data_IF_445831991286
#
_entry.id   IF_445831991286
#
_cell.length_a   1.000
_cell.length_b   1.000
_cell.length_c   1.000
_cell.angle_alpha   90.00
_cell.angle_beta   90.00
_cell.angle_gamma   90.00
#
_symmetry.space_group_name_H-M   'P 1'
#
loop_
_entity.id
_entity.type
_entity.pdbx_description
1 polymer ?
#
# COMPACT_ATOMS: atom_id res chain seq x y z
N UNK A 1 -23.40 15.23 -6.85
CA UNK A 1 -24.28 14.41 -5.99
C UNK A 1 -23.30 13.27 -5.26
N UNK A 2 -23.71 13.53 -3.60
CA UNK A 2 -22.50 13.28 -2.60
C UNK A 2 -22.25 12.04 -2.56
N UNK A 3 -21.02 11.18 -2.89
CA UNK A 3 -20.87 9.90 -2.99
C UNK A 3 -20.98 9.32 -1.55
N UNK A 4 -21.40 7.87 -1.13
CA UNK A 4 -21.19 7.56 -0.08
C UNK A 4 -19.81 7.68 0.22
N UNK A 5 -19.25 6.99 1.56
CA UNK A 5 -17.88 7.25 2.00
C UNK A 5 -17.16 5.98 1.29
N UNK A 6 -15.76 6.06 0.77
CA UNK A 6 -15.15 5.47 -0.33
C UNK A 6 -14.01 4.88 0.85
N UNK A 7 -13.58 4.97 1.87
CA UNK A 7 -12.76 4.63 2.76
C UNK A 7 -13.43 4.59 4.13
N UNK A 8 -14.12 3.08 4.75
CA UNK A 8 -14.85 2.91 5.94
C UNK A 8 -14.21 2.36 6.83
N UNK A 9 -13.15 1.85 6.53
CA UNK A 9 -11.91 1.56 7.69
C UNK A 9 -10.60 1.71 7.41
N UNK A 10 -9.69 2.27 8.43
CA UNK A 10 -8.06 2.40 8.36
C UNK A 10 -7.74 1.04 7.94
N UNK A 11 -8.19 -0.17 7.68
CA UNK A 11 -7.29 -1.45 7.52
C UNK A 11 -7.77 -1.66 5.94
N UNK A 12 -8.63 -0.67 5.14
CA UNK A 12 -8.72 -0.31 3.63
C UNK A 12 -7.14 0.46 3.38
N UNK A 13 -6.59 -0.71 3.59
CA UNK A 13 -4.68 0.13 2.92
C UNK A 13 -3.88 -1.51 2.53
N UNK A 14 -2.57 -1.04 2.18
CA UNK A 14 -2.16 -2.19 1.66
C UNK A 14 -1.37 -2.46 2.86
N UNK A 15 -1.05 -4.15 3.47
CA UNK A 15 -0.26 -4.09 4.33
C UNK A 15 1.24 -3.47 4.97
N UNK A 16 1.65 -3.15 3.34
CA UNK A 16 3.06 -3.06 3.69
C UNK A 16 3.52 -1.39 4.58
N UNK A 17 2.14 -0.99 3.96
CA UNK A 17 2.21 0.37 4.60
C UNK A 17 2.36 0.31 6.28
N UNK A 18 1.38 -0.56 6.69
CA UNK A 18 2.01 -0.94 8.47
C UNK A 18 3.42 -1.52 8.55
N UNK A 19 3.67 -2.37 7.93
CA UNK A 19 5.20 -2.59 8.11
C UNK A 19 5.92 -1.58 8.26
N UNK A 20 6.01 -0.91 6.93
CA UNK A 20 7.15 0.38 6.95
C UNK A 20 7.20 1.21 7.98
N UNK A 21 5.51 1.36 8.35
CA UNK A 21 5.20 2.61 8.88
C UNK A 21 6.05 1.54 11.05
N UNK A 22 5.49 0.68 10.85
CA UNK A 22 6.49 0.26 12.57
C UNK A 22 7.80 0.26 12.67
N UNK A 23 8.49 0.08 11.45
CA UNK A 23 9.98 0.19 11.60
C UNK A 23 10.11 1.95 11.92
N UNK A 24 9.31 2.83 11.31
CA UNK A 24 9.44 4.63 11.35
C UNK A 24 9.19 4.68 12.75
N UNK A 25 7.85 4.18 13.12
CA UNK A 25 7.45 4.44 14.62
C UNK A 25 8.66 4.01 15.49
N UNK A 26 9.42 3.17 15.55
CA UNK A 26 10.38 2.61 16.24
C UNK A 26 11.80 3.28 16.02
N UNK A 27 12.05 3.84 14.81
CA UNK A 27 13.50 3.95 14.58
C UNK A 27 13.75 5.36 14.01
N UNK A 28 12.83 6.06 13.33
CA UNK A 28 12.66 7.57 12.66
C UNK A 28 11.61 7.88 13.10
N UNK A 29 11.25 8.45 14.21
CA UNK A 29 10.26 9.16 14.83
C UNK A 29 9.97 10.90 14.16
N UNK A 30 11.61 11.27 14.35
CA UNK A 30 12.02 12.73 13.85
C UNK A 30 11.75 12.92 12.83
N UNK A 31 11.43 11.94 11.43
CA UNK A 31 11.29 12.50 9.92
C UNK A 31 9.98 12.85 9.92
N UNK A 32 10.42 13.91 9.09
CA UNK A 32 9.09 14.36 7.96
C UNK A 32 9.28 14.12 6.79
N UNK A 33 7.83 13.73 6.22
CA UNK A 33 7.87 13.56 4.94
C UNK A 33 6.71 14.46 3.75
N UNK A 34 6.90 14.68 2.90
CA UNK A 34 6.30 15.34 2.22
C UNK A 34 6.17 14.63 0.65
N UNK A 35 4.49 14.45 -0.06
CA UNK A 35 4.31 13.90 -1.12
C UNK A 35 3.60 14.62 -1.65
N UNK A 36 4.06 14.52 -3.07
CA UNK A 36 2.79 14.89 -3.83
C UNK A 36 2.38 13.85 -4.73
N UNK A 37 0.45 14.55 -4.63
CA UNK A 37 0.00 13.54 -5.98
C UNK A 37 0.35 14.09 -7.42
N UNK A 38 0.97 13.59 -8.50
CA UNK A 38 1.41 13.53 -9.67
C UNK A 38 0.38 12.78 -10.40
N UNK A 39 -1.19 13.10 -11.38
CA UNK A 39 -1.31 12.44 -12.96
C UNK A 39 -0.19 12.61 -13.89
N UNK A 40 -0.01 11.00 -14.26
CA UNK A 40 0.68 10.77 -15.61
C UNK A 40 -0.10 10.89 -17.14
N UNK A 41 -1.32 10.90 -16.46
CA UNK A 41 -1.97 11.36 -17.92
C UNK A 41 -2.49 12.54 -18.17
N UNK A 42 -2.01 13.29 -19.06
CA UNK A 42 -1.79 14.27 -19.74
C UNK A 42 -3.51 15.20 -20.20
N UNK A 43 -4.02 14.15 -20.31
CA UNK A 43 -6.19 14.17 -20.57
C UNK A 43 -6.88 14.59 -19.19
N UNK A 44 -5.99 13.90 -18.24
CA UNK A 44 -7.45 14.25 -17.21
C UNK A 44 -7.49 15.37 -16.66
N UNK A 45 -8.25 15.29 -16.30
CA UNK A 45 -8.91 17.08 -16.08
C UNK A 45 -9.69 16.79 -14.64
N UNK A 46 -9.31 17.50 -13.42
CA UNK A 46 -10.70 17.74 -12.28
C UNK A 46 -11.51 18.70 -12.47
N UNK A 47 -12.59 18.55 -12.09
CA UNK A 47 -13.50 19.84 -12.01
C UNK A 47 -13.82 20.31 -10.45
N UNK A 48 -14.14 21.72 -10.27
CA UNK A 48 -14.42 22.03 -8.80
C UNK A 48 -14.77 21.05 -7.91
N UNK A 49 -16.47 20.17 -8.84
CA UNK A 49 -17.04 19.53 -8.04
C UNK A 49 -16.47 18.36 -7.66
N UNK A 50 -15.61 17.82 -8.68
CA UNK A 50 -14.44 16.71 -7.74
C UNK A 50 -13.74 16.89 -6.87
N UNK A 51 -13.51 17.95 -6.91
CA UNK A 51 -12.19 19.04 -5.61
C UNK A 51 -13.06 18.98 -4.29
N UNK A 52 -14.00 19.11 -4.15
CA UNK A 52 -15.34 19.41 -3.65
C UNK A 52 -15.61 17.99 -2.68
N UNK A 53 -15.91 16.90 -3.92
CA UNK A 53 -16.31 15.50 -3.33
C UNK A 53 -14.64 14.92 -2.99
N UNK A 54 -13.71 15.21 -3.21
CA UNK A 54 -12.53 14.70 -2.62
C UNK A 54 -12.34 14.53 -1.34
N UNK A 55 -12.25 16.52 -0.78
CA UNK A 55 -12.23 17.17 0.23
C UNK A 55 -13.60 16.36 1.30
N UNK A 56 -14.49 16.43 0.75
CA UNK A 56 -15.56 15.58 1.42
C UNK A 56 -14.95 14.36 1.98
N UNK A 57 -14.53 13.41 0.88
CA UNK A 57 -14.37 12.35 1.46
C UNK A 57 -12.88 12.49 1.96
N UNK A 58 -11.69 12.71 1.95
CA UNK A 58 -10.52 13.40 2.77
C UNK A 58 -10.77 13.54 4.33
N UNK A 59 -12.28 14.34 4.59
CA UNK A 59 -12.71 15.32 5.66
C UNK A 59 -13.20 13.98 6.77
N UNK A 60 -14.02 12.95 5.87
CA UNK A 60 -14.32 12.08 6.66
C UNK A 60 -13.72 10.63 6.40
N UNK A 61 -12.35 10.76 6.22
CA UNK A 61 -11.20 9.47 6.45
C UNK A 61 -10.66 9.80 7.20
N UNK A 62 -10.61 11.39 7.67
CA UNK A 62 -9.90 12.08 9.14
C UNK A 62 -10.16 12.10 10.37
N UNK A 63 -11.73 11.54 10.17
CA UNK A 63 -12.83 11.26 11.36
C UNK A 63 -12.55 10.01 11.40
N UNK A 64 -12.12 8.80 10.77
CA UNK A 64 -12.34 7.25 10.97
C UNK A 64 -11.07 7.27 12.44
N UNK A 65 -11.13 6.24 12.89
CA UNK A 65 -10.27 5.57 14.18
C UNK A 65 -10.69 4.00 14.08
N UNK A 66 -9.19 3.63 14.38
CA UNK A 66 -9.08 2.00 14.38
C UNK A 66 -10.39 1.53 15.54
N UNK A 67 -11.00 0.32 15.04
CA UNK A 67 -11.76 -0.19 15.71
C UNK A 67 -11.23 -1.26 16.79
N UNK A 68 -11.70 -2.07 17.63
CA UNK A 68 -11.11 -2.73 18.83
C UNK A 68 -10.70 -3.78 17.91
N UNK A 69 -11.72 -4.37 17.05
CA UNK A 69 -11.88 -5.69 16.00
C UNK A 69 -10.71 -5.36 15.12
N UNK A 70 -10.72 -4.13 14.79
CA UNK A 70 -9.44 -4.43 13.29
C UNK A 70 -7.71 -4.04 13.99
N UNK A 71 -7.77 -3.76 15.24
CA UNK A 71 -6.38 -3.83 15.94
C UNK A 71 -6.14 -5.34 16.68
N UNK A 72 -7.25 -5.71 17.05
CA UNK A 72 -7.32 -7.18 17.51
C UNK A 72 -6.70 -8.32 16.06
N UNK A 73 -7.32 -7.89 15.05
CA UNK A 73 -6.77 -8.82 14.16
C UNK A 73 -5.43 -8.32 13.40
N UNK A 74 -4.61 -6.83 13.51
CA UNK A 74 -3.70 -6.27 13.22
C UNK A 74 -2.23 -7.07 14.77
N UNK A 75 -3.06 -7.17 15.39
CA UNK A 75 -2.35 -8.29 16.77
C UNK A 75 -2.18 -9.37 15.97
N UNK A 76 -2.87 -9.91 15.57
CA UNK A 76 -2.97 -11.68 15.54
C UNK A 76 -2.03 -12.05 14.25
N UNK A 77 -1.55 -10.81 13.50
CA UNK A 77 -0.70 -11.29 12.32
C UNK A 77 1.18 -11.15 13.00
N UNK A 78 1.62 -11.86 13.35
CA UNK A 78 3.02 -12.45 13.91
C UNK A 78 3.74 -11.56 13.73
N UNK A 79 4.17 -10.31 13.11
CA UNK A 79 5.43 -9.95 13.11
C UNK A 79 4.51 -8.15 12.99
N UNK A 80 3.68 -8.20 13.10
CA UNK A 80 3.24 -6.60 13.91
C UNK A 80 3.52 -6.95 15.47
N UNK A 81 3.97 -5.34 16.08
CA UNK A 81 4.30 -5.26 17.45
C UNK A 81 3.59 -4.95 18.08
N UNK A 82 2.93 -5.50 18.99
CA UNK A 82 1.78 -5.04 20.14
C UNK A 82 1.95 -4.01 20.41
N UNK A 83 3.40 -2.30 20.88
CA UNK A 83 3.66 -1.68 21.44
C UNK A 83 2.92 -0.89 19.86
N UNK A 84 3.14 -1.00 18.95
CA UNK A 84 3.32 -0.32 17.69
C UNK A 84 1.15 -0.64 17.22
N UNK A 85 0.52 -1.49 17.72
CA UNK A 85 -0.91 -1.36 17.45
C UNK A 85 -1.30 -0.64 18.81
N UNK A 86 -0.94 -0.50 19.93
CA UNK A 86 -0.80 0.27 20.88
C UNK A 86 -1.13 1.96 20.31
N UNK A 87 0.13 1.83 19.61
CA UNK A 87 0.14 3.49 18.90
C UNK A 87 -0.75 4.03 17.95
N UNK A 88 -1.11 2.73 17.22
CA UNK A 88 -2.65 2.79 16.10
C UNK A 88 -3.68 2.91 16.93
N UNK A 89 -4.21 2.48 18.12
CA UNK A 89 -4.92 3.19 19.02
C UNK A 89 -5.19 4.38 18.90
N UNK A 90 -4.40 5.30 18.98
CA UNK A 90 -4.26 6.36 19.47
C UNK A 90 -4.14 7.43 18.30
N UNK A 91 -3.71 6.44 17.32
CA UNK A 91 -3.77 7.59 15.90
C UNK A 91 -4.60 7.78 14.86
N UNK A 92 -4.72 8.47 14.51
CA UNK A 92 -5.32 8.95 13.36
C UNK A 92 -5.15 9.57 12.17
N UNK A 93 -5.65 9.94 10.72
CA UNK A 93 -4.98 10.67 10.32
C UNK A 93 -5.36 11.87 10.46
N UNK A 94 -4.92 13.05 10.32
CA UNK A 94 -4.52 14.42 10.29
C UNK A 94 -4.75 15.41 9.39
N UNK A 95 -6.28 15.39 9.23
CA UNK A 95 -6.75 16.61 7.79
C UNK A 95 -5.75 17.77 7.64
N UNK A 96 -5.30 18.63 8.63
CA UNK A 96 -3.85 19.46 8.69
C UNK A 96 -2.65 19.31 7.96
N UNK A 97 -2.53 17.74 7.87
CA UNK A 97 -1.33 17.06 6.53
C UNK A 97 -1.54 17.45 5.34
N UNK A 98 -2.69 17.43 5.03
CA UNK A 98 -3.35 17.25 3.70
C UNK A 98 -4.22 18.86 2.88
N UNK A 99 -3.29 19.18 1.65
CA UNK A 99 -3.61 20.53 1.54
C UNK A 99 -4.40 19.78 -0.17
N UNK A 100 -5.00 20.39 -0.38
CA UNK A 100 -5.81 20.51 -2.10
C UNK A 100 -5.99 20.94 -2.80
N UNK A 101 -5.97 21.51 -4.29
CA UNK A 101 -6.33 22.65 -4.79
C UNK A 101 -6.47 22.09 -6.72
N UNK A 102 -6.59 23.10 -7.34
CA UNK A 102 -7.12 22.62 -8.76
C UNK A 102 -6.06 23.98 -9.27
N UNK A 103 -5.53 23.54 -10.37
CA UNK A 103 -4.29 24.66 -10.86
C UNK A 103 -5.93 24.94 -12.02
N UNK A 104 -5.22 26.28 -12.92
CA UNK A 104 -6.02 26.81 -13.74
C UNK A 104 -6.16 25.88 -14.90
N UNK A 105 -5.26 24.96 -15.42
CA UNK A 105 -5.56 23.64 -16.09
C UNK A 105 -6.38 22.49 -15.99
N UNK A 106 -6.92 22.25 -14.57
CA UNK A 106 -7.84 21.59 -13.51
C UNK A 106 -7.02 20.58 -13.41
N UNK A 107 -5.12 20.45 -13.33
CA UNK A 107 -4.58 19.69 -12.81
C UNK A 107 -4.83 19.35 -10.60
N UNK A 108 -5.38 18.08 -10.52
CA UNK A 108 -5.49 18.05 -8.84
C UNK A 108 -4.11 18.93 -8.32
N UNK A 109 -3.70 19.57 -7.37
CA UNK A 109 -2.66 19.88 -6.68
C UNK A 109 -3.53 19.10 -5.36
N UNK A 110 -2.44 17.81 -4.71
CA UNK A 110 -2.95 17.15 -3.68
C UNK A 110 -1.66 17.19 -3.03
N UNK A 111 -1.29 17.52 -2.19
CA UNK A 111 -0.23 17.58 -1.28
C UNK A 111 -0.32 16.87 0.24
N UNK A 112 0.42 16.04 0.93
CA UNK A 112 0.58 15.56 2.22
C UNK A 112 1.78 15.98 2.93
N UNK A 113 1.82 16.58 4.01
CA UNK A 113 3.13 16.72 4.67
C UNK A 113 2.78 16.80 6.21
N UNK A 114 3.92 16.06 7.04
CA UNK A 114 3.93 15.64 8.18
C UNK A 114 4.93 14.65 8.41
N UNK A 115 4.93 14.37 9.76
CA UNK A 115 5.63 13.55 10.33
C UNK A 115 5.57 12.08 9.68
N UNK A 116 6.55 11.66 9.45
CA UNK A 116 6.93 10.48 8.26
C UNK A 116 5.76 9.18 8.53
N UNK A 117 6.16 8.98 9.63
CA UNK A 117 4.97 7.67 10.25
C UNK A 117 3.27 8.13 9.85
N UNK A 118 3.02 9.49 10.21
CA UNK A 118 1.59 9.27 9.47
C UNK A 118 1.47 9.95 8.29
N UNK A 119 2.29 10.95 7.76
CA UNK A 119 2.29 11.42 6.02
C UNK A 119 2.37 10.32 5.26
N UNK A 120 2.99 9.29 5.41
CA UNK A 120 2.94 7.94 4.55
C UNK A 120 2.06 7.19 4.36
N UNK A 121 1.17 6.72 5.24
CA UNK A 121 -0.32 6.51 5.29
C UNK A 121 -1.22 6.66 4.72
N UNK A 122 -0.98 8.53 4.15
CA UNK A 122 -2.38 8.81 3.70
C UNK A 122 -2.57 8.35 2.10
N UNK A 123 -1.36 7.47 1.19
CA UNK A 123 -0.82 7.39 0.04
C UNK A 123 -2.08 6.69 -0.56
N UNK A 124 -2.09 5.59 0.02
CA UNK A 124 -3.43 4.69 -0.68
C UNK A 124 -4.44 5.40 -0.53
N UNK A 125 -5.11 5.87 0.40
CA UNK A 125 -6.49 6.08 0.99
C UNK A 125 -6.60 7.35 -0.29
N UNK A 126 -5.34 8.14 -0.46
CA UNK A 126 -5.82 9.65 -1.32
C UNK A 126 -5.82 8.66 -2.86
N UNK A 127 -5.62 8.14 -3.40
CA UNK A 127 -5.27 7.32 -4.59
C UNK A 127 -6.59 6.86 -4.73
N UNK A 128 -6.84 6.24 -3.96
CA UNK A 128 -8.59 5.24 -3.55
C UNK A 128 -9.73 6.41 -4.05
N UNK A 129 -9.77 7.01 -3.60
CA UNK A 129 -10.37 8.33 -3.13
C UNK A 129 -10.35 9.19 -4.44
N UNK A 130 -9.08 9.74 -5.12
CA UNK A 130 -9.02 10.46 -6.29
C UNK A 130 -9.47 9.09 -7.37
N UNK A 131 -9.03 8.16 -7.18
CA UNK A 131 -9.36 7.56 -8.55
C UNK A 131 -11.28 6.96 -8.48
N UNK A 132 -11.44 7.04 -7.14
CA UNK A 132 -13.10 6.40 -7.39
C UNK A 132 -13.88 7.39 -7.57
N UNK A 133 -13.67 9.10 -7.25
CA UNK A 133 -14.37 10.02 -7.55
C UNK A 133 -14.23 10.15 -9.03
N UNK A 134 -13.13 10.47 -9.63
CA UNK A 134 -13.05 10.34 -10.89
C UNK A 134 -13.74 9.98 -11.96
N UNK A 135 -13.59 8.45 -11.59
CA UNK A 135 -14.61 7.26 -12.36
C UNK A 135 -15.55 7.51 -11.80
N UNK A 136 -16.29 7.80 -11.22
CA UNK A 136 -18.15 8.00 -11.04
C UNK A 136 -18.71 9.18 -11.43
N UNK A 137 -17.54 10.24 -11.33
CA UNK A 137 -18.17 11.70 -11.93
C UNK A 137 -17.42 11.74 -13.36
N UNK A 138 -17.08 11.14 -13.71
CA UNK A 138 -16.43 11.75 -14.95
C UNK A 138 -16.65 10.50 -16.28
N UNK A 139 -16.89 9.07 -15.93
CA UNK A 139 -17.36 7.92 -16.65
C UNK A 139 -18.85 7.67 -16.53
N UNK A 140 -19.49 6.79 -17.62
CA UNK A 140 -20.88 6.05 -16.90
C UNK A 140 -20.31 4.77 -16.25
N UNK A 141 -20.19 4.64 -15.06
CA UNK A 141 -19.29 3.93 -14.37
C UNK A 141 -20.14 2.61 -14.28
N UNK A 142 -21.56 2.06 -15.13
CA UNK A 142 -22.27 1.21 -15.43
C UNK A 142 -21.81 0.37 -16.09
N UNK A 143 -21.38 0.89 -17.32
CA UNK A 143 -20.45 1.14 -18.36
C UNK A 143 -19.12 -0.10 -18.47
N UNK A 144 -18.49 1.31 -17.46
CA UNK A 144 -17.10 0.73 -16.73
C UNK A 144 -17.18 -0.55 -15.99
N UNK A 145 -17.93 -0.77 -15.38
CA UNK A 145 -18.02 -2.11 -14.01
C UNK A 145 -18.32 -2.85 -15.07
N UNK A 146 -19.23 -3.18 -15.97
CA UNK A 146 -19.17 -4.32 -16.75
C UNK A 146 -18.15 -4.67 -17.56
N UNK A 147 -17.30 -3.39 -18.54
CA UNK A 147 -16.25 -3.75 -18.73
C UNK A 147 -14.95 -4.39 -18.05
N UNK A 148 -14.95 -3.79 -16.87
CA UNK A 148 -14.22 -4.34 -16.13
C UNK A 148 -14.33 -5.47 -15.40
N UNK A 149 -15.98 -6.12 -15.24
CA UNK A 149 -16.34 -7.25 -14.91
C UNK A 149 -15.84 -8.22 -16.24
N UNK A 150 -16.31 -8.27 -17.26
CA UNK A 150 -15.99 -9.18 -18.46
C UNK A 150 -14.47 -9.34 -19.03
N UNK A 151 -13.42 -8.59 -18.20
CA UNK A 151 -12.09 -8.64 -18.29
C UNK A 151 -11.68 -9.82 -17.27
N UNK A 152 -11.99 -9.28 -15.96
CA UNK A 152 -11.65 -10.41 -14.63
C UNK A 152 -12.82 -11.39 -14.71
N UNK A 153 -13.57 -12.09 -15.42
CA UNK A 153 -14.05 -13.41 -15.93
C UNK A 153 -13.19 -13.89 -16.93
N UNK A 154 -12.17 -13.18 -17.87
CA UNK A 154 -11.22 -13.52 -18.83
C UNK A 154 -9.96 -14.31 -17.90
N UNK A 155 -9.68 -13.36 -16.97
CA UNK A 155 -8.51 -13.70 -16.25
C UNK A 155 -8.68 -14.27 -15.44
N UNK A 156 -10.28 -15.15 -14.58
CA UNK A 156 -10.03 -16.13 -13.86
C UNK A 156 -10.03 -17.49 -14.72
N UNK A 157 -10.83 -17.54 -16.58
CA UNK A 157 -10.58 -18.40 -16.86
C UNK A 157 -9.46 -18.97 -17.15
N UNK A 158 -8.20 -17.74 -17.83
CA UNK A 158 -6.85 -17.92 -17.92
C UNK A 158 -6.45 -18.66 -16.64
N UNK A 159 -6.37 -17.92 -15.35
CA UNK A 159 -5.54 -18.80 -14.11
C UNK A 159 -6.10 -19.87 -14.24
N UNK A 160 -7.43 -20.90 -14.19
CA UNK A 160 -8.16 -22.00 -14.49
C UNK A 160 -7.37 -22.71 -15.63
N UNK A 161 -7.56 -21.87 -16.68
CA UNK A 161 -7.03 -22.99 -17.91
C UNK A 161 -5.82 -24.44 -17.83
N UNK A 162 -5.33 -23.74 -16.86
CA UNK A 162 -3.77 -24.94 -16.49
C UNK A 162 -2.62 -24.44 -17.04
N UNK A 163 -2.62 -22.88 -17.90
CA UNK A 163 -1.07 -22.67 -19.03
C UNK A 163 -0.30 -21.82 -17.70
N UNK A 164 -1.02 -21.62 -16.57
CA UNK A 164 -0.30 -20.60 -15.63
C UNK A 164 -0.06 -21.76 -14.28
N UNK A 165 1.07 -22.16 -13.48
CA UNK A 165 1.64 -22.76 -12.74
C UNK A 165 1.74 -21.53 -11.10
N UNK A 166 2.11 -20.56 -11.31
CA UNK A 166 2.58 -19.48 -10.15
C UNK A 166 1.26 -19.31 -9.44
N UNK A 167 1.57 -18.72 -8.40
CA UNK A 167 0.79 -18.75 -7.72
C UNK A 167 0.78 -17.03 -7.73
N UNK A 168 0.07 -16.33 -7.17
CA UNK A 168 -0.20 -14.26 -7.39
C UNK A 168 -0.54 -13.71 -6.08
N UNK A 169 -0.32 -12.76 -5.86
CA UNK A 169 -1.21 -12.31 -4.96
C UNK A 169 -2.16 -11.03 -5.27
N UNK A 170 -3.17 -10.36 -5.19
CA UNK A 170 -4.10 -9.45 -5.40
C UNK A 170 -3.31 -7.67 -4.95
N UNK A 171 -2.97 -6.65 -5.94
CA UNK A 171 -2.27 -5.78 -5.40
C UNK A 171 -2.97 -4.65 -6.24
N UNK A 172 -4.23 -4.29 -6.35
CA UNK A 172 -4.78 -3.78 -6.89
C UNK A 172 -5.64 -1.97 -6.08
N UNK A 173 -5.63 -2.28 -4.87
CA UNK A 173 -6.11 -1.40 -3.96
C UNK A 173 -6.00 0.09 -4.36
N UNK A 174 -4.88 1.06 -4.72
CA UNK A 174 -4.55 2.34 -5.02
C UNK A 174 -5.13 2.60 -6.06
N UNK A 175 -5.27 1.58 -7.04
CA UNK A 175 -6.13 1.35 -8.76
C UNK A 175 -7.53 1.29 -8.97
N UNK A 176 -8.24 0.93 -7.68
CA UNK A 176 -9.53 0.38 -8.08
C UNK A 176 -10.31 1.15 -8.00
N UNK A 177 -11.22 0.48 -9.31
CA UNK A 177 -12.89 1.84 -9.55
C UNK A 177 -13.20 2.40 -8.59
N UNK A 178 -13.28 1.13 -7.61
CA UNK A 178 -14.30 1.80 -6.44
C UNK A 178 -14.37 0.40 -5.19
N UNK A 179 -13.99 1.07 -4.19
CA UNK A 179 -14.28 0.09 -2.78
C UNK A 179 -15.28 -1.45 -3.10
N UNK A 180 -16.49 -1.49 -4.06
CA UNK A 180 -17.07 -2.03 -3.87
C UNK A 180 -16.80 -3.54 -5.29
N UNK A 181 -16.28 -2.21 -5.94
CA UNK A 181 -15.22 -3.19 -7.02
C UNK A 181 -14.46 -4.22 -6.98
N UNK A 182 -13.41 -3.45 -5.98
CA UNK A 182 -12.29 -4.41 -5.64
C UNK A 182 -12.82 -5.44 -4.53
N UNK A 183 -13.49 -5.15 -4.04
CA UNK A 183 -13.84 -6.33 -2.79
C UNK A 183 -14.74 -7.48 -3.69
N UNK A 184 -15.13 -7.13 -5.05
CA UNK A 184 -15.96 -8.20 -5.72
C UNK A 184 -14.46 -8.88 -6.46
N UNK A 185 -13.56 -7.90 -7.08
CA UNK A 185 -12.40 -8.69 -7.13
C UNK A 185 -11.26 -9.36 -6.60
N UNK A 186 -11.71 -9.10 -5.41
CA UNK A 186 -10.27 -10.09 -4.32
C UNK A 186 -11.43 -11.09 -4.26
N UNK A 187 -12.69 -11.03 -3.41
CA UNK A 187 -13.38 -12.18 -3.55
C UNK A 187 -13.80 -13.33 -4.37
N UNK A 188 -13.41 -12.80 -5.97
CA UNK A 188 -13.84 -13.71 -6.86
C UNK A 188 -12.22 -14.35 -7.26
N UNK A 189 -11.78 -13.51 -7.06
CA UNK A 189 -10.23 -14.26 -7.37
C UNK A 189 -10.18 -15.56 -5.99
N UNK A 190 -10.43 -14.83 -4.76
CA UNK A 190 -9.60 -16.00 -4.02
C UNK A 190 -10.78 -17.37 -3.81
N UNK A 191 -12.42 -17.12 -4.71
CA UNK A 191 -13.20 -18.05 -4.31
C UNK A 191 -13.15 -19.43 -5.80
N UNK A 192 -12.62 -18.54 -7.12
CA UNK A 192 -12.55 -18.98 -8.21
C UNK A 192 -11.58 -19.32 -9.04
N UNK A 193 -10.35 -19.03 -8.01
CA UNK A 193 -8.94 -19.15 -8.84
C UNK A 193 -8.24 -20.03 -7.63
N UNK A 194 -7.23 -21.18 -7.99
CA UNK A 194 -6.74 -21.75 -7.22
C UNK A 194 -5.51 -20.92 -6.82
N UNK A 195 -5.07 -20.30 -7.45
CA UNK A 195 -3.67 -19.69 -7.94
C UNK A 195 -3.25 -18.34 -6.52
N UNK A 196 -4.39 -18.19 -6.67
CA UNK A 196 -4.69 -16.62 -5.43
C UNK A 196 -4.04 -17.19 -3.96
N UNK A 197 -2.78 -16.40 -3.84
CA UNK A 197 -2.11 -17.05 -2.67
C UNK A 197 -2.63 -15.60 -0.93
N UNK A 198 -3.61 -14.63 -1.75
CA UNK A 198 -3.63 -13.80 -1.17
C UNK A 198 -4.06 -12.24 -1.63
N UNK A 199 -4.55 -11.27 -0.82
CA UNK A 199 -4.41 -9.55 -0.85
C UNK A 199 -3.70 -9.20 -0.23
N UNK A 200 -3.07 -7.67 -1.02
CA UNK A 200 -2.53 -6.43 -0.07
C UNK A 200 -3.25 -5.82 1.14
N UNK A 201 -4.42 -5.85 0.54
CA UNK A 201 -5.50 -4.89 1.17
C UNK A 201 -5.42 -5.77 2.93
N UNK A 202 -5.41 -5.17 3.50
CA UNK A 202 -5.56 -5.55 4.85
C UNK A 202 -7.13 -5.87 5.47
N UNK A 203 -7.62 -5.19 4.97
CA UNK A 203 -9.65 -4.86 5.27
C UNK A 203 -10.18 -6.12 4.80
N UNK A 204 -9.27 -6.18 3.31
CA UNK A 204 -10.17 -7.78 2.61
C UNK A 204 -9.34 -9.32 3.10
N UNK A 205 -8.25 -8.77 3.24
CA UNK A 205 -7.51 -9.63 3.65
C UNK A 205 -8.17 -10.46 5.00
N UNK A 206 -8.85 -9.43 5.96
CA UNK A 206 -9.19 -10.22 6.97
C UNK A 206 -11.01 -10.37 6.72
N UNK A 207 -11.62 -9.63 5.94
CA UNK A 207 -13.06 -9.92 5.64
C UNK A 207 -12.98 -11.22 4.78
N UNK A 208 -12.28 -11.92 4.22
CA UNK A 208 -12.06 -12.77 3.64
C UNK A 208 -11.48 -14.26 3.77
N UNK A 209 -10.78 -13.87 5.05
CA UNK A 209 -10.02 -15.01 5.67
C UNK A 209 -8.88 -15.23 4.68
N UNK A 210 -7.84 -14.55 3.89
CA UNK A 210 -6.81 -14.58 3.25
C UNK A 210 -6.10 -14.00 3.97
N UNK A 211 -4.27 -14.57 3.18
CA UNK A 211 -3.12 -14.24 3.71
C UNK A 211 -3.42 -12.94 3.57
N UNK A 212 -2.73 -11.81 4.42
CA UNK A 212 -2.41 -10.50 4.00
C UNK A 212 -0.65 -10.25 3.41
N UNK A 213 -0.85 -10.04 1.86
CA UNK A 213 0.58 -9.98 1.31
C UNK A 213 1.24 -8.94 1.39
N UNK A 214 2.82 -8.65 1.70
CA UNK A 214 3.53 -6.98 1.33
C UNK A 214 4.62 -6.98 2.25
N UNK A 215 5.61 -6.62 2.11
CA UNK A 215 6.88 -6.19 2.60
C UNK A 215 6.55 -5.10 2.77
N UNK A 216 7.42 -4.32 1.52
CA UNK A 216 7.38 -2.73 1.45
C UNK A 216 8.04 -2.16 0.62
N UNK A 217 7.22 -0.97 0.21
CA UNK A 217 7.70 -0.59 -1.39
C UNK A 217 9.00 0.29 -1.30
N UNK A 218 9.25 0.93 -2.32
CA UNK A 218 10.14 1.86 -2.97
C UNK A 218 10.69 2.81 -2.06
N UNK A 219 9.09 3.51 -1.32
CA UNK A 219 9.51 4.79 -0.54
C UNK A 219 10.22 4.37 0.90
N UNK A 220 10.29 3.32 1.39
CA UNK A 220 10.99 2.73 2.54
C UNK A 220 12.75 3.13 2.26
N UNK A 221 13.00 2.54 1.26
CA UNK A 221 14.58 2.61 1.05
C UNK A 221 14.64 4.39 0.27
N UNK A 222 13.79 5.43 -0.14
CA UNK A 222 13.52 6.57 -0.53
C UNK A 222 13.80 7.48 0.53
N UNK A 223 13.11 6.96 2.01
CA UNK A 223 13.39 7.70 3.04
C UNK A 223 14.57 7.93 3.95
N UNK A 224 15.63 6.77 3.76
CA UNK A 224 16.67 6.57 3.68
C UNK A 224 17.57 7.56 3.15
N UNK A 225 17.39 7.76 1.82
CA UNK A 225 18.14 8.84 0.91
C UNK A 225 17.93 10.30 1.26
N UNK A 226 16.95 10.60 1.98
CA UNK A 226 16.86 11.79 2.41
C UNK A 226 17.20 12.01 3.73
N UNK A 227 17.89 11.06 4.28
CA UNK A 227 18.31 10.79 5.78
C UNK A 227 20.01 11.73 5.22
N UNK A 228 20.37 12.71 5.77
CA UNK A 228 21.52 13.18 5.71
C UNK A 228 22.97 12.99 5.84
N UNK A 229 22.49 11.70 7.14
CA UNK A 229 24.12 10.88 8.02
C UNK A 229 24.00 10.15 6.72
N UNK A 230 23.24 9.55 5.95
CA UNK A 230 23.58 7.98 5.47
C UNK A 230 23.95 8.75 4.25
N UNK A 231 25.18 8.02 3.66
CA UNK A 231 25.96 8.33 2.03
C UNK A 231 24.72 7.61 1.53
N UNK A 232 24.51 8.21 -0.16
CA UNK A 232 23.44 7.52 -0.35
C UNK A 232 23.63 6.13 -1.38
N UNK A 233 25.19 5.82 -1.33
CA UNK A 233 25.43 4.15 -1.47
C UNK A 233 25.00 3.34 -0.94
N UNK A 234 25.01 3.94 0.32
CA UNK A 234 24.76 2.84 1.48
C UNK A 234 23.64 2.78 2.28
N UNK A 235 22.51 3.80 1.04
CA UNK A 235 20.91 3.49 1.58
C UNK A 235 20.51 2.41 1.90
N UNK A 236 20.57 1.45 0.87
CA UNK A 236 19.90 -0.06 1.04
C UNK A 236 20.42 -0.82 1.94
N UNK A 237 21.59 -0.37 2.31
CA UNK A 237 22.06 -1.09 3.44
C UNK A 237 21.76 -0.61 4.74
N UNK A 238 21.54 0.69 5.21
CA UNK A 238 20.45 0.93 6.86
C UNK A 238 19.15 0.45 6.24
N UNK A 239 18.24 0.39 5.41
CA UNK A 239 16.99 0.11 5.12
C UNK A 239 16.95 -1.22 4.98
N UNK A 240 17.68 -2.11 5.24
CA UNK A 240 17.76 -3.60 5.47
C UNK A 240 18.15 -4.11 6.85
N UNK A 241 19.13 -3.19 7.56
CA UNK A 241 19.64 -2.94 8.81
C UNK A 241 18.59 -3.01 9.74
N UNK A 242 17.79 -2.02 9.43
CA UNK A 242 16.83 -1.80 10.30
C UNK A 242 15.60 -2.93 10.18
N UNK A 243 15.03 -2.74 8.73
CA UNK A 243 13.56 -3.78 8.28
C UNK A 243 14.14 -5.10 9.34
N UNK A 244 15.58 -5.81 9.03
CA UNK A 244 15.75 -6.92 9.80
C UNK A 244 15.82 -6.65 11.16
N UNK A 245 16.23 -5.71 12.03
CA UNK A 245 16.67 -5.68 13.01
C UNK A 245 14.79 -5.63 13.64
N UNK A 246 13.56 -5.04 12.51
CA UNK A 246 12.66 -5.07 13.19
C UNK A 246 12.10 -6.58 13.36
N UNK A 247 12.16 -7.07 11.92
CA UNK A 247 11.21 -8.68 11.51
C UNK A 247 12.19 -9.83 11.69
N UNK A 248 12.93 -9.47 12.40
CA UNK A 248 14.33 -10.89 13.07
C UNK A 248 14.26 -12.18 11.82
N UNK A 249 13.80 -11.55 9.90
CA UNK A 249 13.71 -12.39 9.14
C UNK A 249 12.54 -13.16 9.15
N UNK A 250 11.48 -12.38 9.54
CA UNK A 250 9.97 -12.22 8.91
C UNK A 250 10.09 -11.38 7.97
N UNK A 251 9.40 -11.42 6.61
CA UNK A 251 9.01 -10.33 5.86
C UNK A 251 10.38 -10.18 4.94
N UNK A 252 10.62 -11.11 4.49
CA UNK A 252 12.39 -11.45 4.31
C UNK A 252 12.66 -11.52 2.87
N UNK A 253 11.36 -10.78 2.19
CA UNK A 253 11.47 -10.09 0.25
C UNK A 253 11.81 -8.75 -0.15
N UNK A 254 13.15 -8.83 -0.15
CA UNK A 254 13.79 -7.23 -0.56
C UNK A 254 13.52 -6.68 -1.92
N UNK A 255 13.04 -5.62 -2.33
CA UNK A 255 13.16 -4.98 -3.25
C UNK A 255 14.26 -3.81 -3.65
N UNK A 256 14.50 -4.66 -5.04
CA UNK A 256 16.11 -4.10 -5.06
C UNK A 256 16.37 -3.34 -6.08
N UNK A 257 15.38 -2.68 -7.00
CA UNK A 257 15.56 -1.68 -7.87
C UNK A 257 15.01 -0.11 -7.09
N UNK A 258 14.94 -0.29 -6.20
CA UNK A 258 15.09 1.37 -5.69
C UNK A 258 16.05 2.31 -5.98
N UNK A 259 17.21 2.18 -6.10
CA UNK A 259 18.26 2.88 -7.84
C UNK A 259 18.42 2.17 -8.63
N UNK A 260 18.95 1.01 -8.37
CA UNK A 260 19.12 0.17 -9.56
C UNK A 260 19.57 -1.53 -9.04
N UNK A 261 19.02 -2.76 -9.31
CA UNK A 261 19.45 -3.92 -8.88
C UNK A 261 20.29 -4.60 -8.43
N UNK A 262 21.94 -3.61 -9.70
CA UNK A 262 23.00 -3.54 -9.73
C UNK A 262 23.57 -3.02 -8.31
N UNK A 263 23.24 -1.90 -8.10
CA UNK A 263 23.73 -1.24 -6.87
C UNK A 263 23.19 -1.81 -5.60
N UNK A 264 21.74 -2.64 -5.60
CA UNK A 264 21.49 -3.13 -4.16
C UNK A 264 22.75 -4.54 -4.19
N UNK A 265 23.00 -5.09 -5.31
CA UNK A 265 23.72 -6.57 -5.34
C UNK A 265 25.27 -6.16 -4.65
N UNK A 266 25.46 -5.08 -5.48
CA UNK A 266 27.08 -4.43 -4.58
C UNK A 266 26.75 -3.92 -3.87
N UNK A 267 25.96 -3.53 -2.75
CA UNK A 267 25.93 -3.38 -1.92
C UNK A 267 25.46 -4.21 -0.50
N UNK A 268 25.04 -5.32 -1.68
CA UNK A 268 24.83 -6.94 -0.93
C UNK A 268 26.26 -7.51 0.06
N UNK A 269 26.35 -7.50 1.27
CA UNK A 269 27.48 -8.03 1.71
C UNK A 269 26.98 -9.48 2.64
N UNK A 270 27.67 -10.17 3.26
CA UNK A 270 27.68 -11.30 3.73
C UNK A 270 26.26 -10.58 5.12
N UNK A 271 26.85 -9.75 5.83
CA UNK A 271 25.73 -8.67 6.44
C UNK A 271 23.89 -9.40 5.96
N UNK A 272 24.06 -8.59 5.12
CA UNK A 272 23.09 -8.65 4.38
C UNK A 272 22.39 -10.00 3.50
N UNK A 273 23.33 -11.16 3.40
CA UNK A 273 22.57 -12.14 3.18
C UNK A 273 22.50 -13.04 4.98
N UNK A 274 23.14 -12.36 5.45
CA UNK A 274 22.50 -13.32 6.88
C UNK A 274 21.45 -12.87 7.30
N UNK A 275 20.98 -11.75 6.30
CA UNK A 275 19.38 -11.33 6.77
C UNK A 275 18.23 -11.77 6.12
N UNK A 276 18.58 -12.20 4.46
CA UNK A 276 17.72 -13.14 4.17
C UNK A 276 17.93 -14.30 4.30
N UNK A 277 18.60 -15.08 4.84
CA UNK A 277 18.93 -16.77 5.28
C UNK A 277 18.08 -16.80 5.75
N UNK A 278 17.40 -16.25 6.84
CA UNK A 278 16.81 -16.39 8.00
C UNK A 278 15.60 -16.58 8.56
N UNK A 279 14.64 -16.58 6.39
CA UNK A 279 13.40 -16.34 6.19
C UNK A 279 13.24 -17.67 6.18
N UNK A 280 11.85 -18.50 6.85
CA UNK A 280 11.64 -19.79 6.31
C UNK A 280 11.22 -19.94 5.07
N UNK A 281 11.41 -19.05 4.39
CA UNK A 281 10.01 -18.70 2.79
C UNK A 281 10.70 -19.93 1.72
N UNK A 282 9.73 -21.12 1.52
CA UNK A 282 10.11 -22.44 0.52
C UNK A 282 10.92 -21.18 -0.67
N UNK A 283 10.22 -19.77 -1.03
CA UNK A 283 11.15 -19.46 -2.22
C UNK A 283 12.90 -19.50 -1.73
N UNK A 284 13.10 -18.48 -0.54
CA UNK A 284 14.39 -18.30 -0.26
C UNK A 284 15.58 -19.39 -0.63
N UNK A 285 14.76 -21.04 -0.40
CA UNK A 285 15.51 -22.01 -0.40
C UNK A 285 15.62 -21.94 -2.26
N UNK A 286 15.06 -21.88 -2.79
CA UNK A 286 15.46 -21.89 -4.44
C UNK A 286 16.07 -21.09 -4.59
N UNK A 287 16.51 -19.70 -4.83
CA UNK A 287 17.57 -18.46 -4.59
C UNK A 287 19.05 -19.03 -4.00
N UNK A 288 19.18 -19.93 -2.89
CA UNK A 288 20.37 -20.55 -2.44
C UNK A 288 21.01 -21.50 -3.06
N UNK A 289 20.66 -22.02 -4.45
CA UNK A 289 21.16 -23.09 -5.40
C UNK A 289 21.83 -22.55 -6.70
N UNK A 290 22.16 -21.13 -7.04
CA UNK A 290 22.73 -20.79 -8.07
C UNK A 290 24.27 -20.02 -7.33
#
# INVERSE_FOLDING_TARGET
MKLEPIITSLLDTDLYKFNMDQVIFHKHTDLNGEYYFKCRNENIVFTPEMLEEINDQIDYLCSLRFHKDELDYLRSIRFIKSDYVEFLRLWHPIREYVHTGLSDSGELLLTVKGPMFSAMQFEIYLLEIVNEVYFRLHYDYATLEASARARLEQKIKDFNSGKYTFSFAEFGSRRRLSRQWQDEVVRRLATKTKNCAGTSNVYLAWKYNLTPIGTYAHEFVQMYQGIDSIPLAYTNHYAMADWYDEYRGDNGTALTDTITTDLFLYDFDRSMVCLLYTSPSPRDRSLSRM
#
